data_IF_324708901535
#
_entry.id   IF_324708901535
#
_cell.length_a   1.000
_cell.length_b   1.000
_cell.length_c   1.000
_cell.angle_alpha   90.00
_cell.angle_beta   90.00
_cell.angle_gamma   90.00
#
_symmetry.space_group_name_H-M   'P 1'
#
loop_
_entity.id
_entity.type
_entity.pdbx_description
1 polymer ?
#
# COMPACT_ATOMS: atom_id res chain seq x y z
N UNK A 1 9.84 17.81 68.70
CA UNK A 1 10.76 17.04 69.63
C UNK A 1 11.47 16.24 68.49
N UNK A 2 12.56 16.49 68.36
CA UNK A 2 14.28 15.98 67.73
C UNK A 2 14.13 16.26 66.39
N UNK A 3 14.96 16.85 65.46
CA UNK A 3 16.38 17.72 65.52
C UNK A 3 17.64 17.10 65.16
N UNK A 4 18.43 16.99 64.67
CA UNK A 4 19.64 17.24 64.15
C UNK A 4 20.77 17.01 63.20
N UNK A 5 20.59 17.93 62.41
CA UNK A 5 22.29 17.99 61.78
C UNK A 5 23.00 17.05 61.40
N UNK A 6 23.22 17.49 59.82
CA UNK A 6 24.78 18.06 59.61
C UNK A 6 25.74 17.61 58.84
N UNK A 7 25.98 18.07 57.55
CA UNK A 7 27.38 18.30 57.35
C UNK A 7 28.60 16.85 57.00
N UNK A 8 29.00 16.91 55.44
CA UNK A 8 30.41 16.81 55.41
C UNK A 8 30.41 16.23 53.81
N UNK A 9 30.62 17.64 53.08
CA UNK A 9 32.43 17.72 52.74
C UNK A 9 32.11 16.67 51.62
N UNK A 10 32.86 17.70 50.39
CA UNK A 10 33.43 17.48 49.65
C UNK A 10 34.84 16.37 49.19
N UNK A 11 34.60 15.46 48.27
CA UNK A 11 35.89 15.08 47.68
C UNK A 11 35.67 15.08 46.27
N UNK A 12 37.16 15.62 45.42
CA UNK A 12 36.72 15.30 44.31
C UNK A 12 37.63 14.06 43.82
N UNK A 13 37.06 13.21 43.15
CA UNK A 13 37.91 12.16 42.47
C UNK A 13 38.14 12.59 41.18
N UNK A 14 38.92 12.78 39.85
CA UNK A 14 39.57 13.03 39.35
C UNK A 14 39.79 11.45 38.54
N UNK A 15 39.32 11.33 37.15
CA UNK A 15 39.91 10.24 36.23
C UNK A 15 39.36 8.99 35.80
N UNK A 16 38.34 9.06 34.92
CA UNK A 16 38.26 8.20 33.82
C UNK A 16 37.77 8.26 33.13
N UNK A 17 38.98 8.92 32.19
CA UNK A 17 38.84 8.60 30.73
C UNK A 17 37.92 7.57 30.43
N UNK A 18 36.83 7.53 29.70
CA UNK A 18 36.08 6.35 29.13
C UNK A 18 36.65 6.65 27.85
N UNK A 19 38.13 5.76 26.91
CA UNK A 19 38.11 5.73 25.77
C UNK A 19 36.78 5.16 25.15
N UNK A 20 36.15 5.82 24.18
CA UNK A 20 34.68 5.47 23.58
C UNK A 20 35.99 5.31 22.12
N UNK A 21 36.36 3.43 21.94
CA UNK A 21 36.55 2.66 21.30
C UNK A 21 35.41 2.94 19.78
N UNK A 22 36.18 4.16 19.03
CA UNK A 22 35.40 4.15 17.49
C UNK A 22 35.50 2.80 16.75
N UNK A 23 34.61 1.70 16.89
CA UNK A 23 34.81 0.71 16.04
C UNK A 23 34.66 1.21 14.92
N UNK A 24 35.97 1.93 14.09
CA UNK A 24 35.58 2.23 12.33
C UNK A 24 34.33 1.01 11.70
N UNK A 25 33.97 1.29 11.30
CA UNK A 25 32.86 0.47 10.53
C UNK A 25 33.56 0.14 9.28
N UNK A 26 34.33 -0.53 9.10
CA UNK A 26 35.15 -0.95 7.35
C UNK A 26 33.97 -1.06 6.96
N UNK A 27 33.94 -0.35 5.43
CA UNK A 27 33.04 -0.34 4.65
C UNK A 27 33.50 -1.48 3.78
N UNK A 28 32.48 -2.09 4.19
CA UNK A 28 32.29 -3.82 3.13
C UNK A 28 32.45 -3.21 1.91
N UNK A 29 33.66 -4.03 1.08
CA UNK A 29 33.59 -3.58 -0.29
C UNK A 29 32.49 -4.29 -0.99
N UNK A 30 31.97 -3.59 -2.33
CA UNK A 30 30.21 -4.19 -3.15
C UNK A 30 30.58 -6.03 -3.37
N UNK A 31 32.17 -6.57 -3.82
CA UNK A 31 32.06 -8.01 -3.62
C UNK A 31 31.94 -8.54 -2.67
N UNK A 32 32.39 -8.01 -1.05
CA UNK A 32 32.35 -9.20 -0.15
C UNK A 32 30.85 -8.98 0.53
N UNK A 33 29.83 -7.97 -0.05
CA UNK A 33 28.61 -7.75 0.16
C UNK A 33 27.71 -9.24 -1.03
N UNK A 34 28.16 -9.03 -1.70
CA UNK A 34 27.62 -10.06 -3.16
C UNK A 34 28.01 -11.51 -2.94
N UNK A 35 29.43 -11.80 -2.06
CA UNK A 35 29.69 -13.35 -1.88
C UNK A 35 29.12 -13.77 -0.80
N UNK A 36 28.96 -12.60 0.37
CA UNK A 36 28.22 -12.80 1.53
C UNK A 36 26.44 -12.89 1.51
N UNK A 37 25.63 -12.25 0.36
CA UNK A 37 24.38 -12.80 -0.27
C UNK A 37 24.30 -13.80 -0.66
N UNK A 38 25.43 -14.53 -1.78
CA UNK A 38 25.08 -15.55 -2.30
C UNK A 38 25.75 -16.47 -1.18
N UNK A 39 26.72 -16.47 -0.52
CA UNK A 39 27.04 -17.81 0.62
C UNK A 39 25.77 -17.98 1.26
N UNK A 40 24.73 -16.90 1.22
CA UNK A 40 23.22 -17.48 2.11
C UNK A 40 22.63 -17.91 1.67
N UNK A 41 22.66 -17.85 0.13
CA UNK A 41 21.40 -18.54 -0.79
C UNK A 41 21.56 -20.04 -1.34
N UNK A 42 20.64 -20.81 -0.81
CA UNK A 42 20.51 -21.75 -1.18
C UNK A 42 21.09 -22.82 -2.93
N UNK A 43 21.29 -21.70 -3.75
CA UNK A 43 21.88 -21.77 -4.83
C UNK A 43 23.21 -21.83 -5.06
N UNK A 44 24.23 -20.78 -4.60
CA UNK A 44 25.30 -21.28 -4.80
C UNK A 44 26.04 -22.60 -4.69
N UNK A 45 25.48 -23.63 -3.77
CA UNK A 45 26.20 -24.56 -3.77
C UNK A 45 25.96 -25.47 -5.26
N UNK A 46 25.20 -25.22 -5.26
CA UNK A 46 24.27 -26.04 -7.21
C UNK A 46 25.04 -25.65 -7.91
N UNK A 47 24.97 -24.28 -7.94
CA UNK A 47 26.07 -23.52 -9.44
C UNK A 47 27.56 -24.19 -9.28
N UNK A 48 28.11 -23.93 -8.21
CA UNK A 48 29.54 -24.58 -7.43
C UNK A 48 29.74 -25.79 -8.16
N UNK A 49 28.79 -26.91 -7.73
CA UNK A 49 28.93 -27.64 -7.96
C UNK A 49 28.36 -28.38 -9.50
N UNK A 50 27.78 -27.93 -10.46
CA UNK A 50 27.69 -27.55 -12.10
C UNK A 50 29.05 -27.16 -12.68
N UNK A 51 29.37 -26.33 -12.34
CA UNK A 51 30.73 -25.86 -12.64
C UNK A 51 32.12 -26.64 -12.28
N UNK A 52 32.22 -27.45 -11.12
CA UNK A 52 33.26 -28.63 -10.28
C UNK A 52 32.71 -29.66 -11.70
N UNK A 53 32.22 -30.09 -12.04
CA UNK A 53 31.81 -31.19 -13.02
C UNK A 53 31.98 -30.88 -14.14
N UNK A 54 31.69 -29.62 -14.33
CA UNK A 54 32.11 -28.81 -15.70
C UNK A 54 33.53 -29.16 -16.26
N UNK A 55 34.20 -28.50 -14.83
CA UNK A 55 35.20 -28.79 -15.07
C UNK A 55 36.41 -29.88 -15.41
N UNK A 56 35.98 -30.19 -13.76
CA UNK A 56 36.65 -31.78 -13.75
C UNK A 56 35.62 -32.73 -15.04
N UNK A 57 35.19 -32.72 -15.91
CA UNK A 57 34.83 -33.69 -16.78
C UNK A 57 35.91 -33.13 -18.09
N UNK A 58 35.88 -32.30 -18.41
CA UNK A 58 36.27 -31.06 -19.73
C UNK A 58 38.15 -32.03 -19.71
N UNK A 59 38.68 -31.42 -18.02
CA UNK A 59 40.10 -31.55 -17.95
C UNK A 59 40.15 -33.13 -17.82
N UNK A 60 39.53 -33.98 -17.29
CA UNK A 60 39.68 -35.34 -17.98
C UNK A 60 39.16 -36.39 -19.20
N UNK A 61 38.15 -35.64 -19.80
CA UNK A 61 38.50 -35.75 -21.66
C UNK A 61 39.72 -35.22 -22.03
N UNK A 62 40.16 -33.92 -21.68
CA UNK A 62 41.29 -33.49 -22.70
C UNK A 62 42.59 -34.24 -22.00
N UNK A 63 43.09 -35.10 -20.93
CA UNK A 63 43.96 -36.08 -20.24
C UNK A 63 43.52 -37.33 -21.16
N UNK A 64 42.70 -37.91 -21.35
CA UNK A 64 42.73 -38.82 -22.44
C UNK A 64 42.90 -39.15 -23.43
N UNK A 65 42.01 -37.79 -24.26
CA UNK A 65 42.17 -37.53 -25.63
C UNK A 65 43.31 -36.95 -26.41
N UNK A 66 43.96 -35.84 -25.38
CA UNK A 66 45.02 -34.78 -26.14
C UNK A 66 46.70 -35.92 -27.16
N UNK A 67 46.68 -36.97 -26.75
CA UNK A 67 47.63 -37.33 -27.77
C UNK A 67 47.10 -38.28 -28.95
N UNK A 68 45.77 -38.72 -28.62
CA UNK A 68 45.23 -39.96 -29.40
C UNK A 68 44.15 -39.50 -30.58
N UNK A 69 43.58 -37.72 -30.32
CA UNK A 69 42.60 -37.43 -30.85
C UNK A 69 42.83 -35.97 -31.08
N UNK A 70 42.71 -36.16 -32.63
CA UNK A 70 42.95 -34.31 -33.30
C UNK A 70 42.12 -33.41 -32.42
N UNK A 71 40.42 -33.68 -32.23
CA UNK A 71 39.31 -32.99 -31.99
C UNK A 71 39.52 -32.42 -30.85
N UNK A 72 40.40 -32.72 -29.99
CA UNK A 72 40.66 -32.39 -28.72
C UNK A 72 42.06 -31.58 -28.07
N UNK A 73 42.73 -30.89 -29.37
CA UNK A 73 43.77 -29.68 -28.86
C UNK A 73 43.74 -29.10 -27.91
N UNK A 74 42.69 -28.19 -27.62
CA UNK A 74 42.87 -26.96 -26.37
C UNK A 74 41.58 -27.67 -25.50
N UNK A 75 41.64 -27.30 -24.45
CA UNK A 75 40.49 -26.97 -23.22
C UNK A 75 39.16 -25.87 -23.86
N UNK A 76 39.41 -25.72 -24.72
CA UNK A 76 38.43 -25.05 -25.15
C UNK A 76 37.41 -25.96 -25.90
N UNK A 77 38.04 -27.21 -26.75
CA UNK A 77 37.39 -28.01 -27.32
C UNK A 77 36.58 -29.00 -26.28
N UNK A 78 37.53 -29.40 -25.29
CA UNK A 78 36.57 -30.27 -23.92
C UNK A 78 35.80 -29.40 -23.28
N UNK A 79 36.05 -28.09 -22.94
CA UNK A 79 34.97 -27.43 -22.00
C UNK A 79 33.21 -27.41 -23.49
N UNK A 80 33.55 -27.00 -25.18
CA UNK A 80 32.45 -27.65 -25.80
C UNK A 80 31.82 -28.94 -25.59
N UNK A 81 32.64 -29.53 -25.76
CA UNK A 81 32.58 -30.76 -26.14
C UNK A 81 31.57 -31.32 -24.87
N UNK A 82 31.92 -30.64 -23.58
CA UNK A 82 31.78 -31.37 -22.34
C UNK A 82 29.92 -30.50 -21.83
N UNK A 83 30.10 -29.28 -22.49
CA UNK A 83 29.22 -28.13 -22.59
C UNK A 83 27.60 -28.96 -23.38
N UNK A 84 27.93 -29.47 -24.69
CA UNK A 84 27.11 -30.44 -25.79
C UNK A 84 26.90 -31.59 -25.20
N UNK A 85 27.64 -32.18 -24.93
CA UNK A 85 27.14 -33.31 -24.24
C UNK A 85 26.29 -33.72 -22.89
N UNK A 86 26.45 -32.46 -21.54
CA UNK A 86 26.35 -32.22 -20.66
C UNK A 86 24.34 -32.23 -21.07
N UNK A 87 24.39 -31.19 -22.05
CA UNK A 87 23.03 -30.48 -22.34
C UNK A 87 22.36 -31.33 -23.19
N UNK A 88 22.73 -32.50 -23.34
CA UNK A 88 22.23 -33.64 -24.38
C UNK A 88 22.28 -33.12 -25.76
N UNK A 89 22.30 -32.03 -25.96
CA UNK A 89 22.36 -31.81 -27.44
C UNK A 89 23.24 -32.71 -28.39
N UNK A 90 24.53 -33.20 -28.47
CA UNK A 90 25.20 -34.19 -29.00
C UNK A 90 25.72 -33.39 -30.82
N UNK A 91 25.95 -32.93 -30.82
CA UNK A 91 26.35 -32.26 -32.75
C UNK A 91 26.89 -33.35 -33.03
N UNK A 92 27.97 -34.33 -32.71
CA UNK A 92 28.59 -35.53 -32.99
C UNK A 92 29.70 -34.09 -33.82
N UNK A 93 29.73 -33.32 -33.89
CA UNK A 93 31.51 -32.85 -33.97
C UNK A 93 33.01 -33.19 -33.45
N UNK A 94 32.69 -33.08 -32.43
CA UNK A 94 33.78 -33.84 -31.52
C UNK A 94 33.01 -35.15 -30.37
N UNK A 95 34.31 -36.50 -30.84
CA UNK A 95 33.59 -37.12 -29.87
C UNK A 95 34.80 -38.45 -29.18
N UNK A 96 35.09 -38.48 -28.35
CA UNK A 96 35.89 -39.74 -27.54
C UNK A 96 36.53 -40.81 -28.12
N UNK A 97 37.71 -40.98 -28.49
CA UNK A 97 37.60 -42.46 -29.24
C UNK A 97 38.73 -43.61 -28.29
N UNK A 98 39.14 -42.83 -27.23
CA UNK A 98 39.63 -43.56 -26.16
C UNK A 98 39.30 -44.33 -24.97
N UNK A 99 39.05 -45.25 -24.43
CA UNK A 99 38.50 -46.07 -23.91
C UNK A 99 38.15 -45.21 -22.15
N UNK A 100 39.37 -44.40 -22.07
CA UNK A 100 39.12 -43.51 -20.88
C UNK A 100 38.53 -42.03 -21.20
N UNK A 101 38.58 -41.49 -22.65
CA UNK A 101 37.24 -40.30 -22.65
C UNK A 101 36.20 -40.84 -22.69
N UNK A 102 35.82 -41.94 -22.80
CA UNK A 102 34.11 -42.48 -23.40
C UNK A 102 33.88 -42.66 -21.91
N UNK A 103 34.87 -43.56 -20.70
CA UNK A 103 34.28 -43.65 -19.44
C UNK A 103 34.00 -42.34 -18.75
N UNK A 104 34.86 -40.76 -19.20
CA UNK A 104 34.31 -39.44 -18.67
C UNK A 104 33.33 -39.43 -19.85
N UNK A 105 32.91 -39.55 -20.57
CA UNK A 105 31.31 -39.33 -21.36
C UNK A 105 30.30 -40.10 -21.05
N UNK A 106 30.48 -41.33 -20.27
CA UNK A 106 29.83 -41.74 -19.06
C UNK A 106 29.16 -41.47 -18.29
N UNK A 107 30.43 -40.79 -17.68
CA UNK A 107 29.98 -39.71 -16.33
C UNK A 107 29.14 -38.76 -16.67
N UNK A 108 29.61 -38.15 -17.61
CA UNK A 108 29.08 -36.39 -18.30
C UNK A 108 27.74 -36.66 -18.59
N UNK A 109 27.20 -37.88 -18.99
CA UNK A 109 25.98 -38.07 -19.36
C UNK A 109 24.99 -38.18 -18.41
N UNK A 110 25.51 -39.05 -17.74
CA UNK A 110 24.35 -39.32 -16.45
C UNK A 110 24.67 -37.89 -15.30
N UNK A 111 25.26 -37.72 -14.98
CA UNK A 111 25.39 -36.39 -14.02
C UNK A 111 25.02 -35.04 -15.14
N UNK A 112 25.02 -34.93 -16.36
CA UNK A 112 24.62 -33.75 -16.89
C UNK A 112 23.23 -33.55 -17.24
N UNK A 113 22.48 -34.99 -17.27
CA UNK A 113 20.75 -35.34 -17.17
C UNK A 113 20.33 -34.72 -16.30
N UNK A 114 21.11 -35.35 -14.79
CA UNK A 114 20.59 -34.94 -13.52
C UNK A 114 21.20 -33.16 -12.77
N UNK A 115 21.78 -32.90 -13.38
CA UNK A 115 22.36 -31.55 -13.30
C UNK A 115 21.07 -30.97 -13.98
N UNK A 116 20.65 -31.02 -15.15
CA UNK A 116 19.54 -29.96 -16.16
C UNK A 116 18.52 -30.62 -15.24
N UNK A 117 18.16 -31.31 -14.88
CA UNK A 117 16.91 -31.92 -13.83
C UNK A 117 16.85 -31.07 -13.06
N UNK A 118 18.25 -30.69 -11.68
CA UNK A 118 18.14 -29.93 -10.76
C UNK A 118 17.67 -28.41 -11.30
N UNK A 119 18.61 -27.86 -12.43
CA UNK A 119 18.20 -26.60 -12.71
C UNK A 119 16.42 -26.35 -12.94
N UNK A 120 16.03 -27.05 -14.12
CA UNK A 120 15.09 -26.93 -14.65
C UNK A 120 13.91 -27.33 -12.88
N UNK A 121 13.89 -28.16 -12.26
CA UNK A 121 13.02 -27.79 -11.25
C UNK A 121 13.44 -27.05 -9.79
N UNK A 122 14.91 -26.16 -10.43
CA UNK A 122 14.85 -25.02 -9.16
C UNK A 122 14.35 -23.86 -10.12
N UNK A 123 14.11 -23.75 -11.08
CA UNK A 123 13.40 -22.45 -12.13
C UNK A 123 12.06 -22.72 -11.68
N UNK A 124 11.12 -24.00 -11.96
CA UNK A 124 9.87 -24.47 -11.27
C UNK A 124 9.43 -23.77 -9.94
N UNK A 125 10.60 -24.14 -9.49
CA UNK A 125 10.32 -24.03 -7.97
C UNK A 125 10.16 -22.41 -7.51
N UNK A 126 10.73 -21.68 -7.99
CA UNK A 126 11.43 -20.42 -7.98
C UNK A 126 10.04 -19.62 -8.54
N UNK A 127 9.43 -20.19 -9.90
CA UNK A 127 8.33 -19.65 -10.39
C UNK A 127 7.03 -19.68 -9.29
N UNK A 128 6.80 -20.69 -9.06
CA UNK A 128 5.80 -21.53 -8.03
C UNK A 128 6.03 -20.98 -6.99
N UNK A 129 7.13 -20.64 -6.02
CA UNK A 129 7.31 -19.64 -4.74
C UNK A 129 6.54 -18.42 -4.82
N UNK A 130 7.20 -17.92 -6.21
CA UNK A 130 6.64 -16.42 -6.84
C UNK A 130 5.36 -15.81 -6.76
N UNK A 131 4.67 -16.95 -7.65
CA UNK A 131 3.53 -16.97 -7.91
C UNK A 131 2.52 -17.05 -6.32
N UNK A 132 3.05 -17.86 -6.10
CA UNK A 132 2.33 -18.09 -4.47
C UNK A 132 2.40 -16.87 -3.44
N UNK A 133 3.79 -16.28 -3.22
CA UNK A 133 3.69 -15.07 -2.51
C UNK A 133 2.99 -14.23 -3.20
N UNK A 134 2.98 -13.87 -4.64
CA UNK A 134 2.11 -12.60 -5.12
C UNK A 134 0.41 -13.12 -4.51
N UNK A 135 -0.19 -14.06 -5.11
CA UNK A 135 -1.35 -14.54 -4.73
C UNK A 135 -1.53 -14.49 -3.49
N UNK A 136 -0.58 -14.73 -2.30
CA UNK A 136 -0.92 -14.56 -0.88
C UNK A 136 -0.58 -13.16 -0.14
N UNK A 137 -0.51 -12.43 -1.15
CA UNK A 137 -0.32 -10.79 -0.63
C UNK A 137 0.60 -10.65 0.32
N UNK A 138 1.92 -11.26 0.52
CA UNK A 138 3.29 -11.32 1.16
C UNK A 138 3.99 -10.19 0.42
N UNK A 139 3.78 -10.11 -0.82
CA UNK A 139 4.78 -8.82 -1.68
C UNK A 139 4.33 -7.57 -1.47
N UNK A 140 5.77 -6.70 -1.78
CA UNK A 140 5.12 -5.17 -0.88
C UNK A 140 4.88 -4.33 -2.43
N UNK A 141 3.71 -3.56 -2.48
CA UNK A 141 3.46 -2.66 -3.85
C UNK A 141 3.85 -1.39 -4.21
N UNK A 142 5.57 -1.52 -4.09
CA UNK A 142 6.51 -0.29 -4.33
C UNK A 142 6.44 0.39 -5.49
N UNK A 143 5.92 -0.14 -6.58
CA UNK A 143 5.43 0.92 -8.05
C UNK A 143 4.01 1.14 -8.27
N UNK A 144 3.11 1.08 -7.23
CA UNK A 144 1.74 1.63 -7.09
C UNK A 144 1.84 2.91 -6.68
N UNK A 145 1.27 4.34 -6.99
CA UNK A 145 1.44 5.54 -6.75
C UNK A 145 0.02 6.20 -7.21
N UNK A 146 -0.65 7.33 -6.43
CA UNK A 146 -2.16 7.55 -5.94
C UNK A 146 -3.52 6.71 -6.06
N UNK A 147 -2.78 5.75 -5.45
CA UNK A 147 -3.57 4.36 -5.51
C UNK A 147 -4.58 4.82 -4.39
N UNK A 148 -5.65 3.90 -4.08
CA UNK A 148 -7.11 3.70 -3.47
C UNK A 148 -6.26 2.58 -2.09
N UNK A 149 -5.76 2.64 -0.89
CA UNK A 149 -5.97 1.73 -0.46
C UNK A 149 -6.72 1.36 0.49
N UNK A 150 -7.62 0.18 0.74
CA UNK A 150 -8.83 0.09 1.18
C UNK A 150 -8.47 -1.46 2.57
N UNK A 151 -8.71 -0.49 3.80
CA UNK A 151 -8.42 -1.75 5.24
C UNK A 151 -9.21 -2.53 5.45
N UNK A 152 -9.61 -3.42 5.84
CA UNK A 152 -10.55 -4.11 6.43
C UNK A 152 -11.29 -4.90 5.44
N UNK A 153 -12.36 -5.34 6.07
CA UNK A 153 -13.33 -6.81 5.12
C UNK A 153 -14.39 -6.42 5.19
N UNK A 154 -15.29 -7.00 4.39
CA UNK A 154 -17.08 -6.85 4.15
C UNK A 154 -17.48 -8.09 3.79
N UNK A 155 -18.66 -8.50 4.07
CA UNK A 155 -19.09 -9.63 3.36
C UNK A 155 -19.62 -9.88 2.01
N UNK A 156 -19.83 -8.71 1.62
CA UNK A 156 -20.31 -8.08 0.35
C UNK A 156 -18.82 -7.21 -0.08
N UNK A 157 -17.50 -7.75 0.09
CA UNK A 157 -16.71 -7.14 -0.38
C UNK A 157 -16.72 -6.35 -2.34
N UNK A 158 -17.09 -7.64 -2.86
CA UNK A 158 -17.20 -7.67 -4.44
C UNK A 158 -18.28 -6.05 -4.57
N UNK A 159 -19.02 -6.10 -3.85
CA UNK A 159 -20.80 -5.12 -4.31
C UNK A 159 -19.30 -3.68 -3.94
N UNK A 160 -19.16 -3.44 -2.93
CA UNK A 160 -18.36 -2.30 -2.39
C UNK A 160 -17.41 -2.05 -3.20
N UNK A 161 -16.66 -2.57 -3.62
CA UNK A 161 -15.70 -2.34 -4.47
C UNK A 161 -16.30 -1.45 -5.93
N UNK A 162 -17.19 -2.69 -6.59
CA UNK A 162 -18.41 -2.29 -7.51
C UNK A 162 -18.65 -0.64 -7.59
N UNK A 163 -18.96 -0.87 -6.57
CA UNK A 163 -19.70 0.97 -5.97
C UNK A 163 -18.52 1.94 -5.48
N UNK A 164 -17.53 1.35 -5.65
CA UNK A 164 -16.57 2.05 -5.19
C UNK A 164 -15.92 2.79 -6.56
N UNK A 165 -15.59 1.64 -7.42
CA UNK A 165 -15.32 1.91 -9.13
C UNK A 165 -16.46 2.52 -9.88
N UNK A 166 -17.69 2.25 -9.63
CA UNK A 166 -18.48 3.23 -10.28
C UNK A 166 -18.81 4.63 -9.82
N UNK A 167 -18.18 5.26 -8.63
CA UNK A 167 -18.30 6.58 -8.06
C UNK A 167 -16.81 7.24 -8.35
N UNK A 168 -16.01 6.54 -9.23
CA UNK A 168 -14.51 7.01 -9.24
C UNK A 168 -13.86 6.62 -10.43
N UNK A 169 -14.38 7.36 -11.27
CA UNK A 169 -14.66 6.83 -12.86
C UNK A 169 -12.59 6.99 -13.41
N UNK A 170 -11.78 7.70 -12.50
CA UNK A 170 -10.64 7.76 -13.39
C UNK A 170 -9.78 6.67 -12.06
N UNK A 171 -10.34 5.84 -11.33
CA UNK A 171 -9.63 4.64 -10.99
C UNK A 171 -9.89 3.43 -11.00
N UNK A 172 -8.92 2.38 -11.75
CA UNK A 172 -8.84 1.47 -12.15
C UNK A 172 -8.75 0.31 -10.88
N UNK A 173 -8.91 -0.67 -11.14
CA UNK A 173 -8.99 -2.23 -10.64
C UNK A 173 -7.42 -2.25 -9.86
N UNK A 174 -6.67 -2.13 -10.39
CA UNK A 174 -5.04 -2.36 -10.90
C UNK A 174 -4.77 -1.09 -9.60
N UNK A 175 -5.94 0.11 -9.43
CA UNK A 175 -5.06 1.17 -8.17
C UNK A 175 -5.71 0.94 -6.88
N UNK A 176 -6.37 -0.15 -7.17
CA UNK A 176 -7.10 -0.50 -5.40
C UNK A 176 -5.51 -1.94 -4.77
N UNK A 177 -5.79 -1.61 -3.74
CA UNK A 177 -4.86 -2.15 -3.08
C UNK A 177 -5.70 -2.27 -1.84
N UNK A 178 -5.75 -3.65 -1.16
CA UNK A 178 -6.36 -4.47 -0.27
C UNK A 178 -6.17 -4.47 0.87
N UNK A 179 -5.79 -4.18 1.97
CA UNK A 179 -4.78 -4.42 3.20
C UNK A 179 -6.30 -5.57 4.15
N UNK A 180 -5.94 -6.53 4.54
CA UNK A 180 -6.30 -7.20 5.57
C UNK A 180 -5.78 -8.81 5.93
N UNK A 181 -6.33 -9.60 6.49
CA UNK A 181 -6.08 -11.01 6.98
C UNK A 181 -6.99 -11.86 6.53
N UNK A 182 -7.79 -11.59 5.69
CA UNK A 182 -8.66 -12.84 4.95
C UNK A 182 -7.99 -14.18 4.26
N UNK A 183 -8.17 -15.06 3.72
CA UNK A 183 -7.55 -16.66 3.33
C UNK A 183 -7.20 -15.48 1.91
N UNK A 184 -6.18 -16.17 1.31
CA UNK A 184 -5.65 -15.58 -0.46
C UNK A 184 -6.66 -16.23 -0.94
N UNK A 185 -7.82 -17.28 -0.98
CA UNK A 185 -8.86 -17.74 -1.54
C UNK A 185 -9.64 -16.99 -1.64
N UNK A 186 -10.14 -16.16 -0.90
CA UNK A 186 -11.55 -15.32 -0.54
C UNK A 186 -11.06 -14.15 -1.36
N UNK A 187 -9.56 -13.91 -1.37
CA UNK A 187 -9.22 -12.73 -2.79
C UNK A 187 -9.44 -12.98 -3.62
N UNK A 188 -9.05 -14.57 -4.05
CA UNK A 188 -9.21 -15.19 -5.94
C UNK A 188 -10.23 -15.14 -5.72
N UNK A 189 -11.28 -15.85 -5.33
CA UNK A 189 -12.57 -15.30 -5.63
C UNK A 189 -12.97 -14.01 -5.64
N UNK A 190 -13.07 -13.10 -5.53
CA UNK A 190 -12.89 -11.69 -5.50
C UNK A 190 -12.52 -10.89 -7.08
N UNK A 191 -11.61 -11.80 -7.05
CA UNK A 191 -10.50 -11.66 -8.24
C UNK A 191 -10.94 -12.30 -9.56
N UNK A 192 -12.02 -13.44 -9.70
CA UNK A 192 -12.56 -14.42 -10.33
C UNK A 192 -13.95 -13.31 -11.51
N UNK A 193 -14.40 -11.95 -10.82
CA UNK A 193 -14.65 -11.20 -11.34
C UNK A 193 -13.71 -10.66 -12.23
N UNK A 194 -14.39 -10.20 -13.32
CA UNK A 194 -13.71 -9.56 -14.72
C UNK A 194 -13.30 -8.04 -14.18
N UNK A 195 -14.33 -7.27 -13.43
CA UNK A 195 -14.06 -6.06 -13.45
C UNK A 195 -13.19 -5.60 -12.09
N UNK A 196 -12.77 -6.68 -11.01
CA UNK A 196 -11.93 -6.64 -10.38
C UNK A 196 -10.52 -7.80 -10.03
N UNK A 197 -10.10 -7.90 -11.49
CA UNK A 197 -9.36 -9.09 -11.91
C UNK A 197 -7.75 -8.49 -11.38
N UNK A 198 -7.31 -7.17 -11.34
CA UNK A 198 -6.25 -6.66 -11.26
C UNK A 198 -5.86 -5.81 -9.95
N UNK A 199 -6.90 -6.43 -9.38
CA UNK A 199 -7.11 -5.85 -7.74
C UNK A 199 -5.66 -6.48 -6.77
N UNK A 200 -5.29 -5.14 -5.88
CA UNK A 200 -3.89 -5.66 -5.77
C UNK A 200 -4.00 -6.18 -3.88
N UNK A 201 -3.28 -6.87 -3.69
CA UNK A 201 -3.70 -7.54 -1.97
C UNK A 201 -2.61 -7.70 -1.17
N UNK A 202 -2.49 -6.73 0.03
CA UNK A 202 -1.61 -7.22 0.91
C UNK A 202 -2.35 -7.72 2.15
N UNK A 203 -1.27 -9.19 2.48
CA UNK A 203 -2.12 -9.74 3.45
C UNK A 203 -1.75 -9.19 4.72
N UNK A 204 -2.28 -8.81 6.06
CA UNK A 204 -1.80 -8.75 7.24
C UNK A 204 -2.56 -7.41 8.01
N UNK A 205 -2.14 -7.71 9.12
CA UNK A 205 -2.69 -6.63 10.30
C UNK A 205 -2.46 -4.96 9.52
N UNK A 206 -3.29 -4.71 9.49
CA UNK A 206 -3.87 -3.30 8.96
C UNK A 206 -3.93 -1.95 10.36
N UNK A 207 -3.16 -2.61 11.19
CA UNK A 207 -3.30 -1.82 12.63
C UNK A 207 -1.56 -1.71 12.61
N UNK A 208 -0.85 -2.68 11.79
CA UNK A 208 0.91 -3.16 11.79
C UNK A 208 1.42 -1.78 10.47
N UNK A 209 2.09 -0.71 10.77
CA UNK A 209 2.56 0.16 10.52
C UNK A 209 3.62 -0.95 9.18
N UNK A 210 4.21 -1.64 9.45
CA UNK A 210 4.86 -2.89 8.16
C UNK A 210 4.02 -3.26 7.37
N UNK A 211 2.77 -3.14 7.46
CA UNK A 211 1.36 -3.76 6.90
C UNK A 211 1.44 -2.64 5.96
N UNK A 212 0.92 -1.79 5.93
CA UNK A 212 0.55 -0.29 6.01
C UNK A 212 1.86 0.49 5.00
N UNK A 213 2.99 -0.10 5.22
CA UNK A 213 4.58 0.46 4.17
C UNK A 213 4.74 -0.32 3.33
N UNK A 214 4.64 -1.89 3.53
CA UNK A 214 3.97 -2.56 2.41
C UNK A 214 2.64 -2.37 1.27
N UNK A 215 1.83 -1.84 1.38
CA UNK A 215 0.94 -1.36 0.77
C UNK A 215 1.14 0.28 -0.05
N UNK A 216 2.30 0.34 0.22
CA UNK A 216 3.01 1.51 -0.36
C UNK A 216 1.90 2.71 0.26
N UNK A 217 1.39 3.32 1.56
CA UNK A 217 0.93 4.23 2.23
C UNK A 217 1.08 5.35 1.92
N UNK A 218 2.44 5.31 2.11
CA UNK A 218 3.06 6.74 1.42
C UNK A 218 3.05 7.71 0.31
N UNK A 219 2.40 6.82 -0.81
CA UNK A 219 2.17 7.31 -1.92
C UNK A 219 1.00 7.32 -2.54
N UNK A 220 -0.47 6.40 -1.44
CA UNK A 220 -1.48 6.74 -2.14
C UNK A 220 -2.11 7.79 -1.99
N UNK A 221 -3.37 7.55 -2.74
CA UNK A 221 -4.19 9.18 -2.39
C UNK A 221 -5.29 9.16 -1.68
N UNK A 222 -5.75 8.28 -1.37
CA UNK A 222 -6.93 8.28 -0.38
C UNK A 222 -6.45 6.39 0.37
N UNK A 223 -6.68 6.45 1.42
CA UNK A 223 -7.70 5.30 2.18
C UNK A 223 -8.63 5.08 2.86
N UNK A 224 -9.20 4.11 2.57
CA UNK A 224 -10.82 3.86 3.48
C UNK A 224 -10.20 2.42 4.13
N UNK A 225 -11.09 2.83 5.06
CA UNK A 225 -10.85 2.08 6.90
C UNK A 225 -12.26 1.71 6.87
N UNK A 226 -12.74 0.35 6.19
CA UNK A 226 -13.96 -0.43 6.60
C UNK A 226 -14.05 -1.04 8.04
N UNK A 227 -15.34 -0.94 8.63
CA UNK A 227 -15.51 -1.79 9.71
C UNK A 227 -15.58 -3.53 9.65
N UNK A 228 -14.44 -4.09 9.62
CA UNK A 228 -14.11 -5.20 9.75
C UNK A 228 -15.22 -6.47 9.75
N UNK A 229 -15.97 -6.65 9.41
CA UNK A 229 -16.38 -7.83 9.30
C UNK A 229 -16.11 -9.54 9.40
N UNK A 230 -14.56 -9.52 9.12
CA UNK A 230 -14.17 -10.61 8.60
C UNK A 230 -14.07 -11.76 9.65
N UNK A 231 -13.93 -11.33 10.97
CA UNK A 231 -13.28 -11.40 12.19
C UNK A 231 -15.01 -11.72 12.95
N UNK A 232 -15.51 -12.66 13.91
CA UNK A 232 -16.55 -12.63 15.03
C UNK A 232 -15.92 -12.04 15.93
N UNK A 233 -15.80 -10.70 15.92
CA UNK A 233 -15.44 -9.56 16.72
C UNK A 233 -16.55 -8.53 17.25
N UNK A 234 -16.26 -7.99 18.53
CA UNK A 234 -17.02 -7.08 19.15
C UNK A 234 -17.28 -5.92 18.42
N UNK A 235 -17.90 -5.63 18.11
CA UNK A 235 -18.15 -3.41 18.10
C UNK A 235 -17.32 -2.95 18.25
N UNK A 236 -17.09 -2.77 19.47
CA UNK A 236 -15.92 -2.29 20.10
C UNK A 236 -14.87 -2.32 19.52
N UNK A 237 -14.56 -3.79 19.55
CA UNK A 237 -13.33 -3.93 19.42
C UNK A 237 -13.07 -3.78 17.88
N UNK A 238 -14.38 -3.33 16.62
CA UNK A 238 -13.98 -3.23 15.10
C UNK A 238 -13.74 -1.97 15.39
N UNK A 239 -14.43 -1.34 15.83
CA UNK A 239 -14.15 0.11 16.32
C UNK A 239 -12.62 0.80 16.76
N UNK A 240 -12.83 0.22 17.54
CA UNK A 240 -10.76 0.14 18.38
C UNK A 240 -10.32 -0.28 17.02
N UNK A 241 -10.01 -1.13 16.51
CA UNK A 241 -9.14 -1.81 15.64
C UNK A 241 -8.78 -0.12 13.78
N UNK A 242 -10.45 -0.19 13.95
CA UNK A 242 -10.61 1.17 12.97
C UNK A 242 -9.60 2.35 13.67
N UNK A 243 -9.85 3.19 14.88
CA UNK A 243 -9.30 3.89 15.62
C UNK A 243 -7.88 3.85 15.37
N UNK A 244 -6.85 2.61 16.02
CA UNK A 244 -5.40 2.53 15.65
C UNK A 244 -5.10 2.83 14.37
N UNK A 245 -6.16 1.73 13.32
CA UNK A 245 -5.12 1.91 11.65
C UNK A 245 -5.47 3.48 11.58
N UNK A 246 -6.22 4.55 11.60
CA UNK A 246 -6.54 5.82 11.43
C UNK A 246 -5.14 6.24 12.32
N UNK A 247 -5.21 5.99 13.14
CA UNK A 247 -3.79 6.62 14.26
C UNK A 247 -2.18 6.05 13.56
N UNK A 248 -2.02 5.16 12.74
CA UNK A 248 -1.28 4.10 12.69
C UNK A 248 -0.58 5.04 10.64
N UNK A 249 -2.08 5.54 9.70
CA UNK A 249 -1.99 6.05 8.53
C UNK A 249 -1.43 7.47 9.10
N UNK A 250 -1.81 8.22 9.89
CA UNK A 250 -2.10 9.64 10.22
C UNK A 250 -0.70 10.00 10.83
N UNK A 251 0.06 8.76 11.52
CA UNK A 251 1.60 9.00 12.03
C UNK A 251 2.41 8.66 10.73
N UNK A 252 1.98 7.58 9.72
CA UNK A 252 3.15 7.63 9.13
C UNK A 252 2.46 8.53 7.47
N UNK A 253 1.90 9.09 7.56
CA UNK A 253 1.09 10.04 6.58
C UNK A 253 0.21 11.15 7.02
N UNK A 254 0.38 12.65 7.38
CA UNK A 254 -0.70 13.46 7.84
C UNK A 254 -1.35 13.55 7.22
N UNK A 255 -0.94 14.23 5.33
CA UNK A 255 -1.66 14.61 4.83
C UNK A 255 -2.55 13.79 3.52
N UNK A 256 -2.56 12.37 3.47
CA UNK A 256 -3.21 11.23 3.35
C UNK A 256 -4.61 11.69 3.25
N UNK A 257 -5.76 11.77 2.38
CA UNK A 257 -7.20 11.50 2.35
C UNK A 257 -7.11 10.66 3.30
N UNK A 258 -7.92 10.06 4.39
CA UNK A 258 -8.45 9.21 5.04
C UNK A 258 -10.17 9.47 5.45
N UNK A 259 -11.01 8.14 4.82
CA UNK A 259 -12.00 8.47 4.93
C UNK A 259 -12.27 6.87 5.99
N UNK A 260 -13.33 6.78 7.03
CA UNK A 260 -13.46 6.00 7.70
C UNK A 260 -14.65 5.50 8.14
N UNK A 261 -15.00 4.03 8.15
CA UNK A 261 -16.32 3.44 8.31
C UNK A 261 -16.45 2.85 10.19
N UNK A 262 -17.68 4.25 11.44
CA UNK A 262 -17.83 3.51 12.03
C UNK A 262 -19.00 2.89 12.57
N UNK A 263 -18.68 1.65 13.16
CA UNK A 263 -20.37 1.32 13.94
C UNK A 263 -20.73 2.18 15.03
N UNK A 264 -20.16 2.39 16.14
CA UNK A 264 -20.60 3.56 17.19
C UNK A 264 -19.78 4.52 17.34
N UNK A 265 -20.81 5.87 17.48
CA UNK A 265 -20.33 7.22 17.62
C UNK A 265 -19.52 7.56 18.96
N UNK A 266 -19.42 6.46 19.69
CA UNK A 266 -18.54 6.61 21.02
C UNK A 266 -17.01 6.89 20.06
N UNK A 267 -16.59 6.12 19.28
CA UNK A 267 -15.36 6.63 18.71
C UNK A 267 -15.13 7.76 17.67
N UNK A 268 -15.99 8.30 17.50
CA UNK A 268 -16.31 9.18 16.85
C UNK A 268 -14.86 10.88 17.05
N UNK A 269 -15.07 10.71 18.17
CA UNK A 269 -14.27 12.22 19.03
C UNK A 269 -12.68 11.34 18.94
N UNK A 270 -12.32 9.95 18.64
CA UNK A 270 -10.95 9.72 18.86
C UNK A 270 -10.60 10.22 17.47
N UNK A 271 -11.10 9.81 16.53
CA UNK A 271 -10.68 9.83 15.18
C UNK A 271 -10.86 11.60 14.36
N UNK A 272 -12.09 12.41 15.42
CA UNK A 272 -12.15 13.69 15.29
C UNK A 272 -10.40 14.15 15.53
N UNK A 273 -9.77 13.91 16.79
CA UNK A 273 -8.33 14.14 17.44
C UNK A 273 -7.25 14.19 16.28
N UNK A 274 -7.15 12.96 15.35
CA UNK A 274 -6.23 12.09 14.60
C UNK A 274 -6.75 13.04 13.06
N UNK A 275 -7.21 13.85 13.07
CA UNK A 275 -7.70 14.66 12.05
C UNK A 275 -8.42 13.96 10.57
N UNK A 276 -8.92 12.65 11.19
CA UNK A 276 -9.43 11.97 9.56
C UNK A 276 -10.13 12.83 8.99
N UNK A 277 -10.57 12.70 7.94
CA UNK A 277 -11.60 13.54 6.58
C UNK A 277 -12.58 13.10 6.71
N UNK A 278 -12.75 11.86 6.96
CA UNK A 278 -14.29 11.81 6.39
C UNK A 278 -14.84 10.69 7.62
N UNK A 279 -15.70 10.61 8.11
CA UNK A 279 -16.38 9.49 9.59
C UNK A 279 -17.64 8.99 8.50
N UNK A 280 -18.10 8.23 8.36
CA UNK A 280 -19.43 7.39 8.57
C UNK A 280 -20.05 6.51 9.80
N UNK A 281 -20.84 6.69 9.48
CA UNK A 281 -21.70 6.29 11.19
C UNK A 281 -22.39 5.69 10.52
N UNK A 282 -22.53 3.79 10.21
CA UNK A 282 -23.08 3.16 9.49
C UNK A 282 -24.23 2.89 10.29
N UNK A 283 -24.18 2.41 11.55
CA UNK A 283 -25.16 2.40 12.48
C UNK A 283 -26.32 3.75 12.47
N UNK A 284 -25.89 4.89 13.06
CA UNK A 284 -26.57 5.89 12.62
C UNK A 284 -27.42 6.35 11.49
N UNK A 285 -27.14 6.10 10.76
CA UNK A 285 -27.60 6.39 9.40
C UNK A 285 -28.33 5.17 9.13
N UNK A 286 -28.44 4.17 9.15
CA UNK A 286 -29.50 3.21 9.28
C UNK A 286 -30.20 3.65 10.41
N UNK A 287 -29.93 4.29 11.59
CA UNK A 287 -31.14 3.72 12.52
C UNK A 287 -32.03 5.76 11.74
N UNK A 288 -31.54 6.41 11.12
CA UNK A 288 -31.89 7.67 11.11
C UNK A 288 -32.87 7.37 9.77
N UNK A 289 -32.66 6.40 8.38
CA UNK A 289 -32.99 6.02 7.63
C UNK A 289 -34.52 5.43 7.79
N UNK A 290 -34.29 4.51 8.56
CA UNK A 290 -35.52 4.04 9.42
C UNK A 290 -36.29 4.59 10.02
N UNK A 291 -36.03 5.65 10.83
CA UNK A 291 -36.74 6.60 11.58
C UNK A 291 -37.78 7.68 10.62
N UNK A 292 -36.74 7.80 9.84
CA UNK A 292 -37.47 8.80 8.45
C UNK A 292 -38.40 8.31 7.82
N UNK A 293 -38.58 6.76 7.80
CA UNK A 293 -39.09 5.88 6.58
C UNK A 293 -40.59 5.76 7.52
N UNK A 294 -40.78 6.17 8.72
CA UNK A 294 -41.69 5.86 9.33
C UNK A 294 -42.37 7.37 9.66
N UNK A 295 -41.81 8.40 9.19
CA UNK A 295 -42.54 9.16 9.03
C UNK A 295 -43.14 9.92 7.99
N UNK A 296 -42.70 9.52 6.97
CA UNK A 296 -42.90 10.34 5.50
C UNK A 296 -43.03 9.19 4.56
N UNK A 297 -44.04 8.85 3.86
CA UNK A 297 -43.96 7.71 2.62
C UNK A 297 -43.44 8.18 1.52
N UNK A 298 -42.45 7.23 1.06
CA UNK A 298 -41.74 7.00 0.20
C UNK A 298 -40.02 7.69 0.16
N UNK A 299 -40.26 8.47 1.51
CA UNK A 299 -38.82 9.31 1.73
C UNK A 299 -37.25 8.12 1.69
N UNK A 300 -37.79 6.33 2.03
CA UNK A 300 -36.19 6.02 1.98
C UNK A 300 -36.36 5.38 0.34
N UNK A 301 -37.58 5.76 -0.72
CA UNK A 301 -36.80 5.61 -1.87
C UNK A 301 -36.38 6.63 -2.59
N UNK A 302 -36.59 7.91 -1.96
CA UNK A 302 -35.95 9.07 -2.68
C UNK A 302 -34.53 8.83 -1.69
N UNK A 303 -34.00 8.87 -0.77
CA UNK A 303 -32.78 9.03 -0.20
C UNK A 303 -32.19 7.75 -1.05
N UNK A 304 -32.68 6.52 -1.37
CA UNK A 304 -31.80 5.39 -2.27
C UNK A 304 -31.69 6.10 -3.69
N UNK A 305 -32.13 6.34 -4.30
CA UNK A 305 -32.71 6.87 -5.44
C UNK A 305 -31.57 8.25 -5.68
N UNK A 306 -31.49 9.13 -4.65
CA UNK A 306 -30.35 10.26 -4.29
C UNK A 306 -28.90 9.66 -4.17
N UNK A 307 -28.74 8.62 -3.29
CA UNK A 307 -27.37 8.04 -3.15
C UNK A 307 -27.12 6.28 -4.16
N UNK A 308 -28.06 6.19 -4.95
CA UNK A 308 -27.45 4.73 -6.19
C UNK A 308 -26.79 5.49 -6.94
N UNK A 309 -25.50 4.31 -6.80
CA UNK A 309 -24.27 4.86 -7.68
C UNK A 309 -24.56 4.73 -9.12
N UNK A 310 -25.37 4.36 -9.81
CA UNK A 310 -25.71 3.93 -10.90
C UNK A 310 -26.07 5.15 -11.59
N UNK A 311 -27.27 5.81 -10.94
CA UNK A 311 -28.05 6.78 -11.20
C UNK A 311 -27.08 8.62 -11.17
N UNK A 312 -25.74 8.68 -9.84
CA UNK A 312 -25.37 9.36 -9.76
C UNK A 312 -25.83 10.78 -9.57
N UNK A 313 -26.92 10.90 -8.87
CA UNK A 313 -27.84 11.80 -8.56
C UNK A 313 -27.24 13.24 -8.19
N UNK A 314 -26.74 12.47 -6.53
CA UNK A 314 -25.97 13.57 -5.37
C UNK A 314 -24.82 13.37 -5.84
N UNK A 315 -24.77 14.58 -6.22
CA UNK A 315 -22.51 15.15 -6.30
C UNK A 315 -22.14 16.10 -5.55
N UNK A 316 -20.66 15.72 -5.91
CA UNK A 316 -19.78 17.34 -5.35
C UNK A 316 -18.87 17.33 -6.77
N UNK A 317 -19.12 19.06 -7.06
CA UNK A 317 -18.70 19.15 -7.92
C UNK A 317 -17.40 20.09 -7.36
N UNK A 318 -16.33 20.85 -8.63
CA UNK A 318 -15.75 22.42 -8.35
C UNK A 318 -16.35 22.90 -9.28
N UNK A 319 -16.22 23.90 -8.77
CA UNK A 319 -16.75 24.75 -9.80
C UNK A 319 -15.96 26.17 -10.05
N UNK A 320 -15.88 27.07 -11.66
CA UNK A 320 -14.79 27.78 -11.68
C UNK A 320 -14.49 29.13 -10.65
N UNK A 321 -13.28 28.88 -10.26
CA UNK A 321 -12.78 30.10 -9.67
C UNK A 321 -13.02 31.70 -9.27
N UNK A 322 -13.93 31.87 -10.42
CA UNK A 322 -14.51 33.32 -10.51
C UNK A 322 -15.74 33.49 -9.32
N UNK A 323 -16.35 32.56 -8.95
CA UNK A 323 -17.31 32.63 -8.07
C UNK A 323 -16.97 31.75 -6.28
N UNK A 324 -15.83 32.55 -6.29
CA UNK A 324 -15.46 32.23 -4.86
C UNK A 324 -15.21 33.96 -4.84
N UNK A 325 -15.82 34.04 -3.26
CA UNK A 325 -16.40 35.86 -2.67
C UNK A 325 -17.65 35.98 -3.70
N UNK A 326 -17.93 35.29 -4.64
CA UNK A 326 -19.45 35.68 -5.04
C UNK A 326 -20.56 35.09 -4.57
N UNK A 327 -22.13 35.45 -4.87
CA UNK A 327 -23.03 35.15 -4.33
C UNK A 327 -23.36 33.91 -4.27
N UNK A 328 -24.20 32.86 -3.63
CA UNK A 328 -24.94 31.44 -3.52
C UNK A 328 -25.68 31.84 -4.75
N UNK A 329 -26.97 32.70 -4.94
CA UNK A 329 -27.50 32.74 -6.24
C UNK A 329 -27.12 32.80 -7.72
N UNK A 330 -26.07 33.45 -7.94
CA UNK A 330 -25.03 33.61 -8.99
C UNK A 330 -24.38 32.24 -9.10
N UNK A 331 -23.97 31.16 -8.37
CA UNK A 331 -23.71 30.05 -8.57
C UNK A 331 -24.78 29.12 -9.13
N UNK A 332 -25.78 29.15 -8.47
CA UNK A 332 -27.19 28.93 -8.72
C UNK A 332 -27.89 28.81 -10.13
N UNK A 333 -27.56 30.09 -10.31
CA UNK A 333 -27.83 30.65 -11.78
C UNK A 333 -26.94 30.01 -12.79
N UNK A 334 -25.69 29.52 -12.57
CA UNK A 334 -24.55 29.22 -13.51
C UNK A 334 -25.15 27.46 -13.36
N UNK A 335 -25.23 26.60 -12.82
CA UNK A 335 -25.62 25.40 -12.66
C UNK A 335 -26.84 25.19 -13.08
N UNK A 336 -27.80 25.95 -13.07
CA UNK A 336 -29.00 25.80 -13.72
C UNK A 336 -29.21 25.97 -15.62
N UNK A 337 -28.21 26.92 -15.55
CA UNK A 337 -28.44 27.62 -17.09
C UNK A 337 -26.97 26.68 -17.96
N UNK A 338 -26.28 26.99 -17.78
CA UNK A 338 -24.92 25.85 -18.11
C UNK A 338 -24.87 24.19 -17.98
N UNK A 339 -25.21 23.64 -16.69
CA UNK A 339 -24.95 22.84 -16.49
C UNK A 339 -25.93 21.62 -16.33
N UNK A 340 -27.01 22.22 -16.41
CA UNK A 340 -28.70 21.81 -16.44
C UNK A 340 -28.68 20.94 -14.88
N UNK A 341 -28.36 21.43 -13.91
CA UNK A 341 -28.56 20.46 -12.21
C UNK A 341 -28.64 21.36 -11.47
N UNK A 342 -29.29 21.51 -10.48
CA UNK A 342 -29.72 21.59 -9.20
C UNK A 342 -28.66 22.01 -8.14
N UNK A 343 -28.64 22.74 -7.87
CA UNK A 343 -27.35 23.41 -6.99
C UNK A 343 -28.83 23.58 -5.46
N UNK A 344 -28.51 22.22 -4.68
CA UNK A 344 -28.86 22.32 -3.29
C UNK A 344 -27.89 22.76 -2.00
N UNK A 345 -26.82 23.30 -2.10
CA UNK A 345 -25.98 23.62 -1.19
C UNK A 345 -24.09 24.05 -1.46
N UNK A 346 -23.57 24.34 -0.91
CA UNK A 346 -22.42 23.91 -0.97
C UNK A 346 -21.58 23.58 0.26
N UNK A 347 -20.38 22.38 0.01
CA UNK A 347 -19.49 22.02 0.86
C UNK A 347 -18.15 22.73 0.87
N UNK A 348 -17.79 23.16 2.61
CA UNK A 348 -16.83 23.72 2.59
C UNK A 348 -15.91 23.46 3.29
N UNK A 349 -14.70 24.21 3.09
CA UNK A 349 -13.49 23.43 3.78
C UNK A 349 -13.24 21.97 3.16
N UNK A 350 -13.37 21.63 2.12
CA UNK A 350 -13.69 20.19 1.45
C UNK A 350 -11.68 19.86 1.15
N UNK A 351 -11.26 19.13 0.94
CA UNK A 351 -9.94 18.17 1.52
C UNK A 351 -9.37 17.64 2.42
N UNK A 352 -8.37 17.32 2.69
CA UNK A 352 -7.55 17.19 3.60
C UNK A 352 -7.32 18.23 4.95
N UNK A 353 -7.94 17.81 6.10
CA UNK A 353 -8.63 18.66 7.06
C UNK A 353 -7.18 19.33 7.32
N UNK A 354 -6.16 18.28 7.97
CA UNK A 354 -5.19 19.21 8.31
C UNK A 354 -4.39 19.73 7.08
N UNK A 355 -4.25 19.99 6.08
CA UNK A 355 -4.06 20.71 4.99
C UNK A 355 -4.42 21.94 5.37
N UNK A 356 -5.82 21.94 5.29
CA UNK A 356 -6.75 23.51 5.43
C UNK A 356 -6.30 24.18 6.80
N UNK A 357 -6.60 23.63 8.11
CA UNK A 357 -5.76 23.52 9.26
C UNK A 357 -4.33 24.36 9.04
N UNK A 358 -3.84 23.66 8.53
CA UNK A 358 -2.16 24.02 8.01
C UNK A 358 -2.09 25.85 7.64
N UNK A 359 -3.16 25.51 6.74
CA UNK A 359 -3.06 26.94 6.07
C UNK A 359 -3.76 27.97 6.44
N UNK A 360 -5.11 27.89 7.07
CA UNK A 360 -5.68 28.77 8.15
C UNK A 360 -4.58 29.52 9.02
N UNK A 361 -3.79 28.72 9.71
CA UNK A 361 -3.15 28.68 10.60
C UNK A 361 -1.89 29.67 10.43
N UNK A 362 -1.51 29.53 8.87
CA UNK A 362 -0.43 30.48 8.21
C UNK A 362 -1.09 32.19 7.57
N UNK A 363 -2.66 31.98 7.70
CA UNK A 363 -3.00 33.11 7.28
C UNK A 363 -3.83 33.68 8.73
N UNK A 364 -4.30 33.33 9.53
CA UNK A 364 -4.16 33.84 10.88
C UNK A 364 -3.03 34.24 11.53
N UNK A 365 -1.64 33.93 11.12
CA UNK A 365 -0.44 34.23 11.80
C UNK A 365 -0.25 35.74 11.04
N UNK A 366 -0.63 35.91 9.76
CA UNK A 366 0.10 37.37 9.21
C UNK A 366 -1.06 38.39 10.05
N UNK A 367 -2.01 38.30 10.97
CA UNK A 367 -2.59 39.18 11.26
C UNK A 367 -2.08 39.97 12.57
N UNK A 368 -1.85 41.47 11.85
CA UNK A 368 -0.72 42.12 13.11
C UNK A 368 -1.20 42.36 14.45
N UNK A 369 -2.75 42.39 14.44
CA UNK A 369 -3.64 42.81 15.56
C UNK A 369 -3.76 41.75 16.94
N UNK A 370 -3.00 41.63 18.06
CA UNK A 370 -3.22 40.45 19.07
C UNK A 370 -4.60 39.32 19.42
N UNK A 371 -5.14 41.18 19.33
CA UNK A 371 -7.01 40.34 19.39
C UNK A 371 -7.77 39.61 19.26
N UNK A 372 -7.51 40.18 17.07
CA UNK A 372 -7.77 39.10 16.06
C UNK A 372 -7.21 38.18 16.17
N UNK A 373 -5.63 38.04 16.06
CA UNK A 373 -5.13 37.20 16.12
C UNK A 373 -5.40 35.63 17.16
N UNK A 374 -5.72 36.05 18.09
CA UNK A 374 -6.05 35.08 19.69
C UNK A 374 -7.61 34.34 18.93
N UNK A 375 -8.74 35.42 18.13
CA UNK A 375 -10.12 34.69 17.76
C UNK A 375 -9.18 33.96 16.56
N UNK A 376 -8.93 34.45 15.37
CA UNK A 376 -8.31 33.83 14.44
C UNK A 376 -7.69 32.19 14.27
N UNK A 377 -6.54 32.44 15.69
CA UNK A 377 -6.65 31.30 16.03
C UNK A 377 -7.21 30.15 16.99
N UNK A 378 -8.48 30.51 17.45
CA UNK A 378 -9.48 29.91 18.21
C UNK A 378 -10.40 28.62 16.97
N UNK A 379 -10.58 30.10 15.82
CA UNK A 379 -11.34 30.01 15.07
C UNK A 379 -10.85 28.69 13.63
N UNK A 380 -9.10 28.21 14.26
CA UNK A 380 -8.78 27.38 12.73
C UNK A 380 -9.21 26.40 13.52
N UNK A 381 -8.77 26.34 15.53
CA UNK A 381 -8.99 25.05 16.24
C UNK A 381 -10.40 24.49 15.95
N UNK A 382 -11.28 25.39 15.90
CA UNK A 382 -13.10 24.69 15.70
C UNK A 382 -13.10 24.64 14.06
N UNK A 383 -11.98 24.93 13.14
CA UNK A 383 -12.26 24.03 11.55
C UNK A 383 -12.42 23.32 11.85
N UNK A 384 -13.56 22.50 10.66
CA UNK A 384 -13.91 21.26 10.25
C UNK A 384 -14.13 21.02 9.25
N UNK A 385 -13.20 20.04 8.78
CA UNK A 385 -13.42 19.66 6.97
C UNK A 385 -15.00 18.83 6.43
N UNK A 386 -15.09 19.12 5.20
CA UNK A 386 -16.52 18.74 4.49
C UNK A 386 -17.84 19.48 5.37
N UNK A 387 -17.56 20.54 5.76
CA UNK A 387 -19.11 21.06 6.18
C UNK A 387 -20.02 21.36 5.16
N UNK A 388 -21.24 20.60 5.10
CA UNK A 388 -21.98 20.96 4.05
C UNK A 388 -23.53 22.54 4.78
N UNK A 389 -23.45 23.05 3.66
CA UNK A 389 -24.60 23.97 4.20
C UNK A 389 -25.25 24.07 2.85
N UNK A 390 -26.37 23.82 3.45
CA UNK A 390 -27.80 23.11 2.57
C UNK A 390 -28.40 24.72 2.39
N UNK A 391 -28.66 24.79 1.08
CA UNK A 391 -30.47 26.56 0.32
C UNK A 391 -29.50 27.11 1.50
N UNK A 392 -28.17 27.74 1.56
CA UNK A 392 -27.90 29.40 1.91
C UNK A 392 -28.97 30.25 1.18
N UNK A 393 -28.65 31.33 2.33
CA UNK A 393 -29.54 32.64 1.25
C UNK A 393 -28.91 32.91 0.36
N UNK A 394 -29.78 33.85 -0.84
CA UNK A 394 -29.15 34.09 -1.93
C UNK A 394 -27.87 35.22 -1.89
N UNK A 395 -27.69 35.62 -0.56
CA UNK A 395 -26.40 36.69 -0.65
C UNK A 395 -25.36 35.51 0.21
N UNK A 396 -25.31 34.65 0.41
CA UNK A 396 -24.05 34.14 0.74
C UNK A 396 -23.18 34.09 0.11
N UNK A 397 -21.98 34.35 0.79
CA UNK A 397 -20.47 34.87 0.02
C UNK A 397 -19.78 32.98 0.32
N UNK A 398 -19.61 32.64 -1.36
CA UNK A 398 -18.92 31.61 -1.13
C UNK A 398 -17.66 31.27 -0.99
N UNK A 399 -17.38 30.74 -0.03
CA UNK A 399 -15.89 30.35 0.54
C UNK A 399 -14.89 30.09 -0.28
N UNK A 400 -13.29 30.57 0.01
CA UNK A 400 -12.57 29.55 -1.00
C UNK A 400 -12.41 27.78 -0.23
N UNK A 401 -11.92 26.88 -1.16
CA UNK A 401 -11.96 25.70 -0.87
C UNK A 401 -13.69 25.18 -0.52
N UNK A 402 -14.74 25.37 -1.37
CA UNK A 402 -16.11 25.33 -1.45
C UNK A 402 -16.12 24.59 -2.28
N UNK A 403 -17.05 23.43 -2.24
CA UNK A 403 -17.68 22.41 -3.75
C UNK A 403 -19.37 22.71 -3.67
N UNK A 404 -19.18 22.74 -4.83
CA UNK A 404 -21.12 22.37 -4.71
C UNK A 404 -21.37 21.26 -5.10
N UNK A 405 -22.29 21.32 -3.81
CA UNK A 405 -24.06 20.20 -3.93
C UNK A 405 -25.08 20.02 -4.67
N UNK A 406 -24.76 18.82 -5.85
CA UNK A 406 -25.82 18.95 -6.89
C UNK A 406 -26.66 17.89 -6.79
N UNK A 407 -28.07 18.01 -7.33
CA UNK A 407 -28.43 17.15 -7.77
C UNK A 407 -28.58 16.93 -9.58
N UNK A 408 -28.35 15.94 -9.77
CA UNK A 408 -27.98 15.80 -11.55
C UNK A 408 -28.99 15.05 -11.98
N UNK A 409 -29.64 15.57 -12.70
CA UNK A 409 -30.78 14.74 -13.59
C UNK A 409 -30.22 13.59 -14.74
#
# INVERSE_FOLDING_TARGET
MYSIRTRGCLEVDKGMERKHGRKEVRKESLPDRLMRRAARSRTYPVIAAILMVLALSSVGVLLFEYHSNQSFRSLGDAIWWTLVTATTVGYGDKVPITTGGRMVGILVMIFGVGLLGMITGRIASWLVEWKIKEGSGLTTQKKTKRHLVICGWKNDMVRVLQDVLAVNPELADEDIVLVNMVAPAEVENLRSNPELHNIRFVRGDYVDENVLLRANIRQAAKVLVLADSSANASVQEVDSRTVMSVLTIKTISKDIYTCVELIDSKFKRYLENVHCDEIVLSREHNRTLLANATAASGIAHVIHDLLDVNRGRLITKNFPARFVGDTFASLKQYFDEVERSILIGVLENTGNIFQRKREALREAQKTPDISRLVANLQGVKELRGNQPVFNPGPDYQIKQYSRAILIQY
#
